data_IF_108822422212
#
_entry.id   IF_108822422212
#
_cell.length_a   1.000
_cell.length_b   1.000
_cell.length_c   1.000
_cell.angle_alpha   90.00
_cell.angle_beta   90.00
_cell.angle_gamma   90.00
#
_symmetry.space_group_name_H-M   'P 1'
#
loop_
_entity.id
_entity.type
_entity.pdbx_description
1 polymer ?
#
# COMPACT_ATOMS: atom_id res chain seq x y z
N UNK A 1 79.05 -2.39 13.82
CA UNK A 1 78.00 -3.16 14.65
C UNK A 1 76.65 -1.33 15.09
N UNK A 2 75.69 -1.39 14.72
CA UNK A 2 75.12 -1.99 13.73
C UNK A 2 73.84 -1.33 12.70
N UNK A 3 74.15 -0.37 11.67
CA UNK A 3 73.24 0.19 11.23
C UNK A 3 71.99 -0.86 10.35
N UNK A 4 72.26 -1.89 10.45
CA UNK A 4 71.35 -3.29 9.82
C UNK A 4 70.35 -3.59 11.58
N UNK A 5 70.66 -3.13 12.12
CA UNK A 5 69.74 -3.12 13.99
C UNK A 5 68.71 -2.01 14.04
N UNK A 6 69.10 -0.60 13.18
CA UNK A 6 67.92 0.27 13.19
C UNK A 6 66.84 0.30 12.26
N UNK A 7 67.32 -0.14 10.81
CA UNK A 7 66.51 -0.63 9.28
C UNK A 7 65.75 -1.89 10.23
N UNK A 8 65.79 -2.89 10.94
CA UNK A 8 65.43 -4.17 11.37
C UNK A 8 64.18 -3.31 12.24
N UNK A 9 64.52 -2.51 12.78
CA UNK A 9 63.31 -1.87 13.92
C UNK A 9 62.11 -1.09 12.92
N UNK A 10 62.93 -0.31 12.28
CA UNK A 10 61.78 0.38 10.98
C UNK A 10 61.12 -0.70 10.17
N UNK A 11 61.54 -1.89 9.93
CA UNK A 11 60.87 -2.71 8.98
C UNK A 11 59.88 -3.29 9.64
N UNK A 12 60.33 -3.57 10.94
CA UNK A 12 58.81 -4.64 11.93
C UNK A 12 58.12 -3.35 12.48
N UNK A 13 58.27 -2.58 12.74
CA UNK A 13 57.40 -0.93 13.33
C UNK A 13 56.25 -1.35 11.53
N UNK A 14 56.90 -1.00 10.71
CA UNK A 14 55.88 -0.95 9.49
C UNK A 14 54.51 -1.98 8.97
N UNK A 15 55.64 -3.12 9.23
CA UNK A 15 55.10 -4.79 9.53
C UNK A 15 54.21 -5.02 10.24
N UNK A 16 54.12 -4.18 11.31
CA UNK A 16 53.58 -4.41 12.35
C UNK A 16 52.43 -3.49 12.66
N UNK A 17 52.58 -1.81 11.87
CA UNK A 17 51.08 -0.96 11.43
C UNK A 17 50.75 -1.64 10.30
N UNK A 18 50.59 -2.55 9.31
CA UNK A 18 49.93 -3.13 8.77
C UNK A 18 49.14 -4.37 9.45
N UNK A 19 49.70 -4.85 10.65
CA UNK A 19 48.72 -5.82 11.07
C UNK A 19 47.74 -5.17 11.58
N UNK A 20 47.54 -4.22 11.90
CA UNK A 20 45.96 -3.36 12.84
C UNK A 20 45.26 -2.84 11.72
N UNK A 21 44.94 -3.45 10.48
CA UNK A 21 43.51 -3.15 10.47
C UNK A 21 42.26 -4.60 10.53
N UNK A 22 42.08 -4.45 11.89
CA UNK A 22 40.80 -4.89 12.08
C UNK A 22 39.77 -4.18 12.00
N UNK A 23 39.61 -5.28 10.64
CA UNK A 23 38.59 -4.33 9.42
C UNK A 23 37.51 -3.32 10.19
N UNK A 24 37.39 -2.13 10.64
CA UNK A 24 35.93 -1.65 10.43
C UNK A 24 35.96 -1.34 8.71
N UNK A 25 34.95 -2.47 8.39
CA UNK A 25 34.27 -2.46 7.30
C UNK A 25 33.81 -1.13 6.70
N UNK A 26 34.30 -0.49 6.12
CA UNK A 26 34.07 1.12 5.79
C UNK A 26 32.42 0.81 4.99
N UNK A 27 31.52 1.89 5.46
CA UNK A 27 29.99 2.04 5.23
C UNK A 27 30.21 1.79 3.41
N UNK A 28 29.29 1.74 2.40
CA UNK A 28 29.19 1.72 1.18
C UNK A 28 28.69 3.14 1.53
N UNK A 29 28.67 3.48 -0.59
CA UNK A 29 28.47 4.94 -0.58
C UNK A 29 26.89 5.07 -0.36
N UNK A 30 26.21 5.85 0.04
CA UNK A 30 24.87 5.11 -0.45
C UNK A 30 24.15 4.95 0.54
N UNK A 31 22.55 5.28 0.92
CA UNK A 31 22.12 4.68 1.89
C UNK A 31 21.63 3.25 1.59
N UNK A 32 21.41 2.70 0.14
CA UNK A 32 20.37 1.95 -0.23
C UNK A 32 21.52 0.72 -0.57
N UNK A 33 22.97 1.10 -0.52
CA UNK A 33 24.03 -0.06 -1.07
C UNK A 33 24.27 -0.58 0.28
N UNK A 34 24.49 -2.20 -0.30
CA UNK A 34 25.21 -2.91 1.35
C UNK A 34 25.82 -4.28 0.07
N UNK A 35 26.78 -4.46 0.83
CA UNK A 35 27.37 -6.01 0.61
C UNK A 35 26.37 -7.04 1.37
N UNK A 36 26.87 -8.35 0.12
CA UNK A 36 26.48 -9.60 1.24
C UNK A 36 27.67 -10.57 0.96
N UNK A 37 27.21 -11.39 1.96
CA UNK A 37 28.58 -12.21 2.47
C UNK A 37 27.87 -13.68 1.92
N UNK A 38 28.66 -14.28 1.48
CA UNK A 38 28.45 -15.67 1.03
C UNK A 38 28.57 -16.42 2.12
N UNK A 39 27.58 -17.12 2.20
CA UNK A 39 27.32 -18.22 3.24
C UNK A 39 28.65 -19.05 3.01
N UNK A 40 29.15 -19.70 1.50
CA UNK A 40 29.84 -20.98 1.84
C UNK A 40 30.88 -20.46 1.36
N UNK A 41 31.67 -19.12 0.95
CA UNK A 41 32.70 -18.94 1.13
C UNK A 41 32.97 -17.82 1.97
N UNK A 42 32.50 -17.57 3.18
CA UNK A 42 32.65 -16.16 3.66
C UNK A 42 33.41 -15.29 3.56
N UNK A 43 33.33 -14.79 1.73
CA UNK A 43 33.81 -13.81 0.84
C UNK A 43 32.87 -12.81 0.90
N UNK A 44 33.35 -11.41 1.49
CA UNK A 44 32.42 -10.61 0.97
C UNK A 44 31.95 -9.97 0.03
N UNK A 45 30.94 -9.28 -0.62
CA UNK A 45 30.88 -9.09 -1.96
C UNK A 45 31.53 -7.46 -2.19
N UNK A 46 31.69 -6.78 -3.28
CA UNK A 46 31.79 -5.63 -3.58
C UNK A 46 30.27 -4.85 -2.98
N UNK A 47 30.16 -3.32 -2.63
CA UNK A 47 28.83 -2.56 -2.48
C UNK A 47 28.20 -2.66 -3.93
N UNK A 48 26.97 -3.38 -3.34
CA UNK A 48 25.40 -3.09 -4.45
C UNK A 48 24.48 -2.77 -4.16
N UNK A 49 23.67 -3.34 -5.13
CA UNK A 49 22.06 -3.99 -4.89
C UNK A 49 22.38 -4.90 -3.73
N UNK A 50 21.04 -4.49 -3.00
CA UNK A 50 20.59 -6.22 -1.93
C UNK A 50 19.96 -6.53 -2.94
N UNK A 51 19.99 -8.41 -2.39
CA UNK A 51 18.68 -9.46 -3.19
C UNK A 51 17.14 -9.03 -2.36
N UNK A 52 16.47 -9.25 -3.41
CA UNK A 52 14.97 -9.25 -2.81
C UNK A 52 14.65 -9.79 -1.59
N UNK A 53 14.22 -9.14 -0.61
CA UNK A 53 13.76 -9.11 0.51
C UNK A 53 14.52 -8.97 1.70
N UNK A 54 15.50 -7.82 1.12
CA UNK A 54 16.72 -7.77 2.32
C UNK A 54 17.00 -6.56 2.06
N UNK A 55 17.07 -5.29 3.12
CA UNK A 55 17.59 -4.15 2.97
C UNK A 55 19.12 -3.81 3.26
N UNK A 56 19.50 -2.16 3.01
CA UNK A 56 21.02 -2.31 3.71
C UNK A 56 20.91 -1.45 4.83
N UNK A 57 21.87 -1.84 5.86
CA UNK A 57 21.96 -0.99 6.96
C UNK A 57 23.13 -0.30 6.82
N UNK A 58 23.48 0.48 5.50
CA UNK A 58 24.94 1.16 5.02
C UNK A 58 25.88 0.44 4.78
N UNK A 59 26.28 -0.53 5.53
CA UNK A 59 27.27 -1.60 4.92
C UNK A 59 27.64 -3.01 4.57
N UNK A 60 26.05 -3.44 5.14
CA UNK A 60 25.34 -5.10 4.89
C UNK A 60 23.84 -5.02 4.34
N UNK A 61 23.87 -5.95 3.80
CA UNK A 61 22.83 -5.99 3.33
C UNK A 61 21.96 -7.63 4.14
N UNK A 62 21.13 -6.58 5.43
CA UNK A 62 20.14 -7.78 5.84
C UNK A 62 18.52 -8.32 5.51
N UNK A 63 18.49 -9.50 5.87
CA UNK A 63 17.67 -9.87 5.29
C UNK A 63 16.09 -9.60 6.20
N UNK A 64 15.06 -9.28 5.68
CA UNK A 64 13.82 -8.51 5.96
C UNK A 64 13.43 -9.83 7.08
N UNK A 65 12.99 -9.71 8.06
CA UNK A 65 12.70 -10.68 9.44
C UNK A 65 11.37 -10.40 10.25
N UNK A 66 10.77 -8.83 10.08
CA UNK A 66 9.70 -8.30 10.18
C UNK A 66 8.46 -9.04 9.81
N UNK A 67 7.50 -8.78 10.61
CA UNK A 67 6.06 -8.53 10.58
C UNK A 67 5.37 -7.15 9.73
N UNK A 68 4.14 -7.60 9.29
CA UNK A 68 3.39 -6.36 8.70
C UNK A 68 2.91 -5.91 9.82
N UNK A 69 3.16 -4.39 10.41
CA UNK A 69 2.21 -3.45 11.39
C UNK A 69 1.12 -3.37 10.80
N UNK A 70 0.18 -2.63 11.82
CA UNK A 70 -1.66 -3.03 11.84
C UNK A 70 -1.31 -1.34 10.75
N UNK A 71 -0.53 -0.93 10.56
CA UNK A 71 -0.78 0.51 9.06
C UNK A 71 -0.23 -0.17 7.75
N UNK A 72 0.65 -1.36 7.82
CA UNK A 72 1.16 -2.01 6.74
C UNK A 72 -0.63 -2.83 6.03
N UNK A 73 -0.45 -3.33 7.17
CA UNK A 73 -1.67 -4.31 6.77
C UNK A 73 -3.63 -3.23 6.11
N UNK A 74 -3.29 -2.03 7.22
CA UNK A 74 -4.35 -1.57 6.76
C UNK A 74 -4.16 -0.94 5.30
N UNK A 75 -2.82 -0.16 4.30
CA UNK A 75 -2.48 -0.08 3.66
C UNK A 75 -2.99 -1.08 2.76
N UNK A 76 -2.74 -2.45 2.64
CA UNK A 76 -3.10 -3.23 1.99
C UNK A 76 -4.29 -3.95 1.82
N UNK A 77 -5.11 -3.48 2.89
CA UNK A 77 -6.47 -3.11 2.26
C UNK A 77 -7.34 -2.03 2.02
N UNK A 78 -6.95 -0.94 2.38
CA UNK A 78 -6.94 0.33 0.90
C UNK A 78 -6.78 -0.40 -0.46
N UNK A 79 -5.84 -0.85 -0.63
CA UNK A 79 -5.78 -1.37 -2.35
C UNK A 79 -6.51 -1.93 -2.47
N UNK A 80 -6.90 -3.33 -1.81
CA UNK A 80 -8.25 -3.94 -1.81
C UNK A 80 -9.17 -3.43 -1.89
N UNK A 81 -10.00 -2.65 -1.19
CA UNK A 81 -11.08 -1.41 -1.06
C UNK A 81 -11.10 -1.27 -2.63
N UNK A 82 -10.08 0.09 -2.93
CA UNK A 82 -9.79 0.52 -3.52
C UNK A 82 -10.15 -0.23 -5.65
N UNK A 83 -9.63 -1.38 -5.44
CA UNK A 83 -10.19 -2.15 -6.47
C UNK A 83 -11.58 -2.89 -6.70
N UNK A 84 -11.85 -3.24 -5.25
CA UNK A 84 -13.86 -3.39 -5.18
C UNK A 84 -14.18 -2.57 -5.24
N UNK A 85 -14.26 -1.49 -5.37
CA UNK A 85 -15.34 -0.29 -5.34
C UNK A 85 -14.93 0.13 -6.95
N UNK A 86 -13.93 0.29 -7.26
CA UNK A 86 -13.95 0.76 -8.87
C UNK A 86 -14.69 -0.47 -9.73
N UNK A 87 -13.98 -1.89 -9.25
CA UNK A 87 -15.33 -2.87 -9.87
C UNK A 87 -16.66 -2.21 -9.89
N UNK A 88 -17.19 -2.41 -8.47
CA UNK A 88 -18.28 -2.15 -8.43
C UNK A 88 -19.01 -0.97 -9.00
N UNK A 89 -17.91 0.19 -8.93
CA UNK A 89 -18.76 1.22 -9.87
C UNK A 89 -18.56 1.49 -11.10
N UNK A 90 -17.91 0.67 -11.87
CA UNK A 90 -17.62 0.22 -13.21
C UNK A 90 -19.65 -0.42 -13.49
N UNK A 91 -19.31 -1.29 -12.71
CA UNK A 91 -20.69 -2.37 -12.87
C UNK A 91 -21.70 -2.02 -12.86
N UNK A 92 -21.80 -0.92 -11.68
CA UNK A 92 -22.94 0.35 -11.58
C UNK A 92 -23.24 0.76 -12.57
N UNK A 93 -22.18 1.42 -13.28
CA UNK A 93 -22.21 2.62 -14.40
C UNK A 93 -22.63 1.96 -15.95
N UNK A 94 -21.81 0.88 -15.77
CA UNK A 94 -22.46 0.32 -17.64
C UNK A 94 -23.56 -0.93 -17.35
N UNK A 95 -23.99 -1.11 -16.50
CA UNK A 95 -24.92 -2.50 -16.02
C UNK A 95 -26.16 -1.39 -16.31
N UNK A 96 -26.92 -0.86 -16.94
CA UNK A 96 -28.51 -0.65 -17.28
C UNK A 96 -29.91 -1.27 -17.07
N UNK A 97 -29.65 -2.95 -17.45
CA UNK A 97 -30.99 -3.22 -17.67
C UNK A 97 -31.39 -4.56 -16.50
N UNK A 98 -30.64 -5.01 -15.61
CA UNK A 98 -31.71 -5.67 -14.70
C UNK A 98 -30.96 -5.93 -13.11
N UNK A 99 -31.60 -5.98 -12.24
CA UNK A 99 -31.29 -5.57 -10.91
C UNK A 99 -30.53 -6.77 -10.56
N UNK A 100 -30.93 -7.77 -10.95
CA UNK A 100 -30.46 -9.06 -10.98
C UNK A 100 -28.68 -10.42 -11.26
N UNK A 101 -28.96 -8.85 -12.66
CA UNK A 101 -27.57 -9.16 -13.00
C UNK A 101 -26.49 -8.19 -12.32
N UNK A 102 -26.92 -6.92 -11.78
CA UNK A 102 -26.15 -6.33 -11.44
C UNK A 102 -25.91 -6.95 -9.94
N UNK A 103 -26.33 -7.82 -8.72
CA UNK A 103 -25.85 -7.85 -8.03
C UNK A 103 -25.22 -9.14 -8.09
N UNK A 104 -25.36 -10.32 -9.01
CA UNK A 104 -24.13 -10.98 -9.95
C UNK A 104 -22.77 -10.25 -10.11
N UNK A 105 -23.26 -9.60 -10.47
CA UNK A 105 -21.77 -8.80 -11.27
C UNK A 105 -20.83 -8.60 -9.89
N UNK A 106 -21.60 -7.53 -8.99
CA UNK A 106 -21.47 -7.39 -7.69
C UNK A 106 -20.73 -8.10 -6.98
N UNK A 107 -20.99 -9.21 -6.93
CA UNK A 107 -20.65 -10.85 -6.12
C UNK A 107 -19.48 -11.21 -6.80
N UNK A 108 -19.73 -11.31 -7.96
CA UNK A 108 -18.44 -11.89 -8.58
C UNK A 108 -17.48 -10.40 -8.70
N UNK A 109 -17.26 -9.13 -8.59
CA UNK A 109 -16.10 -8.76 -9.01
C UNK A 109 -15.80 -8.72 -7.24
N UNK A 110 -16.89 -8.94 -6.18
CA UNK A 110 -16.10 -9.26 -4.68
C UNK A 110 -15.59 -10.79 -4.57
N UNK A 111 -16.23 -11.87 -5.09
CA UNK A 111 -15.24 -12.90 -5.13
C UNK A 111 -13.60 -13.16 -5.78
N UNK A 112 -13.94 -12.38 -7.11
CA UNK A 112 -12.52 -12.13 -7.85
C UNK A 112 -11.50 -11.36 -7.40
N UNK A 113 -11.91 -9.92 -6.67
CA UNK A 113 -10.66 -9.21 -5.74
C UNK A 113 -10.64 -9.94 -4.62
N UNK A 114 -11.04 -10.99 -3.47
CA UNK A 114 -11.10 -11.58 -2.77
C UNK A 114 -10.35 -12.59 -3.27
N UNK A 115 -10.22 -13.51 -3.95
CA UNK A 115 -9.65 -14.47 -4.25
C UNK A 115 -8.28 -13.63 -4.87
N UNK A 116 -7.91 -13.02 -5.67
CA UNK A 116 -6.94 -12.26 -5.81
C UNK A 116 -5.75 -12.09 -4.68
N UNK A 117 -6.46 -11.05 -3.65
CA UNK A 117 -6.11 -11.24 -2.36
C UNK A 117 -5.07 -12.22 -1.78
N UNK A 118 -5.85 -13.38 -1.73
CA UNK A 118 -5.64 -14.52 -0.81
C UNK A 118 -4.50 -15.24 -1.72
N UNK A 119 -4.68 -15.27 -3.23
CA UNK A 119 -3.83 -15.79 -3.94
C UNK A 119 -2.46 -15.14 -3.96
N UNK A 120 -2.45 -13.71 -4.09
CA UNK A 120 -0.94 -12.94 -3.42
C UNK A 120 -0.97 -13.02 -1.82
N UNK A 121 -1.74 -13.27 -1.41
CA UNK A 121 -0.41 -13.27 0.32
C UNK A 121 0.08 -15.01 0.04
N UNK A 122 -0.18 -15.92 -0.62
CA UNK A 122 -0.12 -17.13 -0.59
C UNK A 122 1.24 -17.56 -1.71
N UNK A 123 1.50 -16.26 -2.66
CA UNK A 123 2.21 -16.55 -3.48
C UNK A 123 3.72 -15.65 -2.91
N UNK A 124 3.32 -14.63 -2.36
CA UNK A 124 4.87 -13.77 -1.71
C UNK A 124 5.20 -14.65 -0.12
N UNK A 125 6.30 -13.72 -0.21
CA UNK A 125 7.30 -14.55 1.13
C UNK A 125 6.47 -14.50 2.41
N UNK A 126 6.43 -15.81 3.47
CA UNK A 126 6.89 -16.58 3.02
C UNK A 126 5.92 -17.77 2.31
N UNK A 127 5.66 -18.36 1.14
CA UNK A 127 4.97 -18.79 0.67
C UNK A 127 4.09 -20.18 0.91
N UNK A 128 3.12 -20.07 0.42
CA UNK A 128 1.99 -20.56 1.33
C UNK A 128 1.37 -20.56 2.49
N UNK A 129 1.85 -18.75 2.98
CA UNK A 129 1.51 -18.71 4.68
C UNK A 129 0.57 -17.23 4.27
N UNK A 130 -0.50 -17.33 5.25
CA UNK A 130 -1.18 -15.66 4.91
C UNK A 130 -0.80 -15.14 5.92
N UNK A 131 0.87 -15.00 6.62
CA UNK A 131 1.77 -13.98 6.88
C UNK A 131 2.20 -13.32 5.82
N UNK A 132 3.24 -12.27 6.02
CA UNK A 132 3.71 -11.92 5.25
C UNK A 132 5.35 -11.41 6.33
N UNK A 133 6.42 -11.60 5.76
CA UNK A 133 7.95 -10.85 5.54
C UNK A 133 8.08 -9.56 5.53
N UNK A 134 8.17 -8.34 6.01
CA UNK A 134 8.36 -7.58 5.56
C UNK A 134 9.58 -6.46 6.09
N UNK A 135 10.18 -5.42 5.33
CA UNK A 135 11.21 -4.29 6.11
C UNK A 135 10.27 -3.17 6.17
N UNK A 136 10.48 -2.83 7.12
CA UNK A 136 10.00 -1.19 8.01
C UNK A 136 10.24 -0.31 6.74
N UNK A 137 9.26 0.49 6.68
CA UNK A 137 9.59 1.89 5.72
C UNK A 137 9.60 2.52 6.65
N UNK A 138 10.64 3.28 6.18
CA UNK A 138 11.37 4.54 7.66
C UNK A 138 11.00 5.94 6.71
N UNK A 139 11.14 6.16 5.41
CA UNK A 139 11.28 7.44 4.99
C UNK A 139 10.81 7.32 3.93
N UNK A 140 9.71 8.61 2.79
CA UNK A 140 9.74 8.42 1.93
C UNK A 140 10.63 7.49 0.59
N UNK A 141 11.76 8.09 1.11
CA UNK A 141 13.11 7.64 -0.29
C UNK A 141 13.09 6.02 -0.23
N UNK A 142 12.47 5.81 0.98
CA UNK A 142 12.83 4.18 0.45
C UNK A 142 11.92 3.80 -0.53
N UNK A 143 11.02 4.14 -0.90
CA UNK A 143 9.95 3.73 -2.36
C UNK A 143 10.52 4.42 -3.78
N UNK A 144 11.62 4.98 -3.36
CA UNK A 144 12.40 5.60 -4.53
C UNK A 144 13.30 5.57 -4.64
N UNK A 145 13.88 4.44 -4.44
CA UNK A 145 15.97 4.00 -4.12
C UNK A 145 16.14 4.50 -5.21
N UNK A 146 15.58 4.41 -6.45
CA UNK A 146 16.37 4.40 -7.78
C UNK A 146 17.11 5.97 -7.95
N UNK A 147 16.15 7.08 -6.77
CA UNK A 147 16.54 8.63 -7.07
C UNK A 147 17.88 8.62 -6.52
N UNK A 148 18.28 7.54 -5.55
CA UNK A 148 19.28 7.83 -4.47
C UNK A 148 20.81 6.84 -4.87
N UNK A 149 21.03 6.42 -5.72
CA UNK A 149 21.96 5.92 -6.46
C UNK A 149 23.55 6.68 -6.39
N UNK A 150 24.15 6.52 -5.92
CA UNK A 150 25.13 7.02 -5.63
C UNK A 150 26.36 7.29 -6.52
N UNK A 151 27.54 8.37 -6.75
CA UNK A 151 28.23 8.57 -7.66
C UNK A 151 29.98 8.98 -6.72
N UNK A 152 30.44 8.28 -6.47
CA UNK A 152 31.44 8.26 -5.15
C UNK A 152 32.67 8.75 -5.95
N UNK A 153 33.24 8.50 -7.25
CA UNK A 153 33.90 9.25 -8.08
C UNK A 153 33.13 10.39 -9.24
N UNK A 154 32.01 10.71 -9.01
CA UNK A 154 31.64 11.61 -10.05
C UNK A 154 31.11 11.13 -11.38
N UNK A 155 32.15 10.10 -11.41
CA UNK A 155 31.86 9.44 -13.16
C UNK A 155 30.91 8.06 -13.00
N UNK A 156 31.38 7.38 -12.34
CA UNK A 156 30.66 6.11 -12.40
C UNK A 156 29.21 5.90 -11.13
N UNK A 157 27.92 5.58 -11.47
CA UNK A 157 26.47 5.44 -10.58
C UNK A 157 26.94 4.02 -10.09
N UNK A 158 26.92 3.50 -9.05
CA UNK A 158 26.79 2.43 -8.40
C UNK A 158 24.97 2.24 -8.18
N UNK A 159 24.74 1.49 -9.28
CA UNK A 159 23.17 0.58 -8.98
C UNK A 159 22.74 0.15 -7.66
N UNK A 160 22.10 0.87 -6.81
CA UNK A 160 21.77 0.21 -5.38
C UNK A 160 20.10 0.18 -5.64
N UNK A 161 19.55 0.18 -6.51
CA UNK A 161 17.99 0.35 -6.59
C UNK A 161 17.65 -0.62 -6.26
N UNK A 162 16.85 -1.17 -4.83
CA UNK A 162 16.16 -2.78 -4.44
C UNK A 162 14.92 -2.16 -4.06
N UNK A 163 13.81 -2.58 -3.54
CA UNK A 163 12.70 -2.76 -2.85
C UNK A 163 12.97 -2.58 -1.20
N UNK A 164 13.61 -1.54 -0.73
CA UNK A 164 13.78 -1.06 0.48
C UNK A 164 12.76 -1.55 1.32
N UNK A 165 11.06 -1.34 0.83
CA UNK A 165 10.03 -1.57 1.42
C UNK A 165 9.56 -2.63 1.43
N UNK A 166 10.01 -3.56 0.92
CA UNK A 166 9.65 -4.99 0.71
C UNK A 166 9.26 -5.44 1.51
N UNK A 167 7.63 -6.12 1.10
CA UNK A 167 7.24 -6.49 -0.47
C UNK A 167 5.70 -5.56 -0.24
N UNK A 168 5.85 -4.35 0.59
CA UNK A 168 4.76 -3.19 -0.27
C UNK A 168 4.58 -2.49 -1.23
N UNK A 169 5.87 -2.36 -2.19
CA UNK A 169 5.39 -2.12 -3.50
C UNK A 169 5.43 -3.30 -4.66
N UNK A 170 6.35 -4.69 -4.23
CA UNK A 170 5.51 -5.47 -5.17
C UNK A 170 4.52 -6.12 -5.29
N UNK A 171 4.37 -6.46 -3.81
CA UNK A 171 2.92 -7.18 -3.32
C UNK A 171 1.30 -6.43 -4.09
N UNK A 172 1.57 -5.12 -4.50
CA UNK A 172 0.49 -4.49 -4.66
C UNK A 172 0.40 -4.67 -5.99
N UNK A 173 1.20 -4.78 -6.64
CA UNK A 173 1.44 -5.24 -8.70
C UNK A 173 1.30 -6.42 -8.29
N UNK A 174 1.37 -7.34 -7.72
CA UNK A 174 1.17 -8.59 -7.82
C UNK A 174 -0.17 -8.90 -7.50
N UNK A 175 -1.26 -8.19 -6.84
CA UNK A 175 -2.46 -8.43 -6.62
C UNK A 175 -3.24 -7.63 -7.82
N UNK A 176 -2.49 -6.64 -8.50
CA UNK A 176 -3.29 -5.93 -9.73
C UNK A 176 -3.27 -7.40 -10.89
N UNK A 177 -1.86 -7.76 -10.97
CA UNK A 177 -1.93 -8.90 -11.90
C UNK A 177 -2.72 -10.19 -11.81
N UNK A 178 -3.07 -10.18 -10.45
CA UNK A 178 -4.00 -11.29 -10.28
C UNK A 178 -5.29 -11.18 -10.69
N UNK A 179 -5.78 -9.94 -10.18
CA UNK A 179 -6.90 -9.28 -10.36
C UNK A 179 -7.40 -9.06 -11.40
N UNK A 180 -6.59 -8.93 -12.88
CA UNK A 180 -6.56 -9.08 -14.07
C UNK A 180 -6.90 -10.39 -14.36
N UNK A 181 -6.34 -11.29 -13.55
CA UNK A 181 -6.36 -12.54 -14.32
C UNK A 181 -7.31 -13.16 -13.87
N UNK A 182 -7.90 -13.03 -12.82
CA UNK A 182 -9.35 -13.18 -11.99
C UNK A 182 -10.42 -12.96 -12.76
N UNK A 183 -10.44 -11.27 -13.29
CA UNK A 183 -11.41 -11.28 -14.04
C UNK A 183 -11.59 -11.56 -15.30
N UNK A 184 -10.33 -12.06 -16.21
CA UNK A 184 -10.35 -12.66 -17.43
C UNK A 184 -10.87 -14.41 -17.20
N UNK A 185 -11.00 -14.85 -16.45
CA UNK A 185 -11.59 -16.47 -16.23
C UNK A 185 -12.11 -16.17 -15.61
N UNK A 186 -12.98 -15.52 -14.27
CA UNK A 186 -14.62 -15.44 -13.75
C UNK A 186 -15.46 -14.74 -14.45
N UNK A 187 -15.24 -13.69 -14.51
CA UNK A 187 -16.62 -12.68 -15.21
C UNK A 187 -16.86 -13.14 -16.82
N UNK A 188 -16.01 -13.54 -17.62
CA UNK A 188 -16.21 -14.02 -18.99
C UNK A 188 -17.02 -15.21 -18.50
N UNK A 189 -16.87 -16.19 -17.40
CA UNK A 189 -17.87 -17.54 -17.68
C UNK A 189 -19.19 -16.86 -16.77
N UNK A 190 -19.30 -16.48 -15.68
CA UNK A 190 -20.67 -15.66 -15.32
C UNK A 190 -21.20 -14.84 -16.17
N UNK A 191 -20.64 -14.41 -16.77
CA UNK A 191 -21.40 -13.75 -18.04
C UNK A 191 -21.84 -14.39 -19.19
N UNK A 192 -21.39 -15.05 -19.65
CA UNK A 192 -21.86 -16.26 -20.94
C UNK A 192 -23.04 -17.05 -19.90
N UNK A 193 -22.64 -18.10 -18.88
CA UNK A 193 -23.68 -18.74 -18.43
C UNK A 193 -24.99 -17.86 -17.76
N UNK A 194 -24.85 -17.11 -16.45
CA UNK A 194 -25.67 -16.54 -15.70
C UNK A 194 -26.19 -15.43 -16.36
N UNK A 195 -25.18 -14.06 -17.46
CA UNK A 195 -25.76 -12.89 -17.50
C UNK A 195 -26.17 -12.92 -19.22
N UNK A 196 -26.15 -13.23 -19.28
CA UNK A 196 -26.64 -13.41 -21.34
C UNK A 196 -25.79 -12.34 -21.97
N UNK A 197 -24.24 -11.82 -21.47
CA UNK A 197 -23.73 -11.13 -22.13
C UNK A 197 -23.57 -9.64 -21.82
N UNK A 198 -24.13 -9.56 -20.51
CA UNK A 198 -24.20 -8.28 -20.24
C UNK A 198 -22.56 -7.60 -19.46
N UNK A 199 -22.15 -8.75 -18.81
CA UNK A 199 -20.80 -8.29 -18.09
C UNK A 199 -19.83 -8.07 -19.02
N UNK A 200 -20.20 -7.98 -20.11
CA UNK A 200 -18.89 -7.77 -21.51
C UNK A 200 -17.81 -6.06 -21.18
N UNK A 201 -19.41 -5.02 -21.08
CA UNK A 201 -18.73 -3.56 -21.71
C UNK A 201 -17.91 -3.32 -19.76
N UNK A 202 -18.14 -4.57 -18.83
CA UNK A 202 -17.49 -4.21 -17.11
C UNK A 202 -16.08 -5.24 -17.03
N UNK A 203 -16.35 -5.84 -17.97
CA UNK A 203 -14.82 -6.63 -18.44
C UNK A 203 -13.75 -5.62 -19.42
N UNK A 204 -14.31 -4.95 -19.99
CA UNK A 204 -13.27 -3.99 -20.56
C UNK A 204 -13.10 -2.69 -20.04
N UNK A 205 -13.88 -2.16 -18.91
CA UNK A 205 -13.50 -1.39 -18.69
C UNK A 205 -12.65 -1.94 -16.95
N UNK A 206 -12.63 -2.62 -16.31
CA UNK A 206 -12.10 -3.87 -15.73
C UNK A 206 -10.47 -3.93 -16.40
N UNK A 207 -10.49 -4.02 -17.77
CA UNK A 207 -9.08 -4.17 -18.73
C UNK A 207 -8.45 -2.78 -18.67
N UNK A 208 -8.85 -1.66 -18.60
CA UNK A 208 -8.79 -0.27 -18.44
C UNK A 208 -8.21 0.26 -16.93
N UNK A 209 -8.65 0.12 -16.02
CA UNK A 209 -8.42 0.78 -15.21
C UNK A 209 -7.81 0.09 -13.89
N UNK A 210 -7.60 -1.18 -14.48
CA UNK A 210 -6.22 -2.42 -13.46
C UNK A 210 -5.07 -1.54 -14.17
N UNK A 211 -4.21 -1.62 -15.19
CA UNK A 211 -3.65 -1.18 -15.51
C UNK A 211 -3.33 0.46 -15.32
N UNK A 212 -4.14 1.37 -15.22
CA UNK A 212 -3.80 2.88 -15.11
C UNK A 212 -3.76 2.54 -13.44
N UNK A 213 -4.34 1.94 -13.45
CA UNK A 213 -3.98 1.99 -11.16
C UNK A 213 -2.93 1.24 -10.91
N UNK A 214 -2.26 0.19 -11.67
CA UNK A 214 -1.01 -0.23 -11.36
C UNK A 214 0.02 1.02 -11.86
N UNK A 215 -0.37 1.52 -12.92
CA UNK A 215 1.04 2.68 -13.48
C UNK A 215 0.70 3.90 -11.86
N UNK A 216 -0.46 4.11 -11.67
CA UNK A 216 -0.57 5.53 -10.71
C UNK A 216 0.13 4.48 -9.44
N UNK A 217 0.02 3.18 -9.00
CA UNK A 217 1.04 2.75 -8.06
C UNK A 217 2.31 2.63 -7.81
N UNK A 218 2.37 2.37 -9.07
CA UNK A 218 4.06 2.71 -9.41
C UNK A 218 4.72 4.00 -9.43
N UNK A 219 4.24 4.45 -9.89
CA UNK A 219 5.15 6.34 -9.67
C UNK A 219 4.00 6.81 -8.29
N UNK A 220 3.62 6.93 -7.87
CA UNK A 220 3.10 7.58 -6.80
C UNK A 220 2.67 6.37 -5.42
N UNK A 221 3.58 5.24 -5.72
CA UNK A 221 3.12 4.47 -4.23
C UNK A 221 3.61 4.88 -3.07
N UNK A 222 4.63 5.14 -2.83
CA UNK A 222 5.13 5.98 -1.34
C UNK A 222 4.19 7.29 -1.41
N UNK A 223 3.53 7.96 -2.34
CA UNK A 223 3.06 9.04 -1.95
C UNK A 223 1.85 8.26 -0.99
N UNK A 224 1.17 7.30 -1.96
CA UNK A 224 -0.60 6.33 -1.68
C UNK A 224 0.10 5.84 -0.34
N UNK A 225 1.05 5.17 -0.02
CA UNK A 225 1.24 4.75 1.22
C UNK A 225 1.65 5.78 2.78
N UNK A 226 1.68 7.13 2.83
CA UNK A 226 1.63 7.83 3.38
C UNK A 226 0.53 8.83 3.35
N UNK A 227 -0.19 8.52 2.28
CA UNK A 227 -1.60 9.36 2.27
C UNK A 227 -2.90 9.00 2.05
N UNK A 228 -2.59 7.64 2.71
CA UNK A 228 -3.99 6.78 2.28
C UNK A 228 -4.97 6.97 2.99
N UNK A 229 -4.50 6.75 4.56
CA UNK A 229 -5.44 7.34 5.67
C UNK A 229 -6.56 8.98 5.73
N UNK A 230 -5.73 9.69 4.82
CA UNK A 230 -6.23 11.00 4.75
C UNK A 230 -6.90 10.93 3.77
N UNK A 231 -6.99 10.28 2.91
CA UNK A 231 -7.58 10.15 1.42
C UNK A 231 -9.36 9.34 1.96
N UNK A 232 -8.84 8.35 2.58
CA UNK A 232 -10.06 7.55 3.50
C UNK A 232 -10.85 8.31 4.18
N UNK A 233 -10.42 9.24 5.16
CA UNK A 233 -11.03 10.29 6.09
C UNK A 233 -11.77 11.40 5.21
N UNK A 234 -11.62 11.80 4.13
CA UNK A 234 -11.42 13.07 2.77
C UNK A 234 -12.89 12.41 2.39
N UNK A 235 -12.68 11.91 1.67
CA UNK A 235 -13.29 11.06 0.74
C UNK A 235 -15.07 10.29 1.77
N UNK A 236 -14.72 9.75 2.81
CA UNK A 236 -15.63 9.39 3.09
C UNK A 236 -16.89 10.31 3.96
N UNK A 237 -15.93 11.79 3.91
CA UNK A 237 -16.45 12.96 4.65
C UNK A 237 -17.44 13.41 3.86
N UNK A 238 -16.83 13.67 2.12
CA UNK A 238 -17.60 14.43 1.53
C UNK A 238 -18.87 13.14 0.48
N UNK A 239 -17.92 12.18 0.32
CA UNK A 239 -19.34 10.71 0.08
C UNK A 239 -20.79 10.99 1.20
N UNK A 240 -20.11 10.87 2.35
CA UNK A 240 -21.37 11.25 3.42
C UNK A 240 -22.33 12.34 3.23
N UNK A 241 -21.51 13.75 3.27
CA UNK A 241 -21.90 15.22 2.72
C UNK A 241 -22.66 14.82 1.43
N UNK A 242 -22.09 14.41 0.31
CA UNK A 242 -22.89 14.50 -1.08
C UNK A 242 -23.88 13.10 -0.84
N UNK A 243 -24.11 12.12 -0.25
CA UNK A 243 -25.47 11.28 -0.15
C UNK A 243 -26.45 11.60 0.86
N UNK A 244 -26.14 12.77 1.63
CA UNK A 244 -27.14 13.22 2.55
C UNK A 244 -27.64 14.64 1.58
N UNK A 245 -26.98 15.00 1.42
CA UNK A 245 -27.56 16.49 0.08
C UNK A 245 -27.92 16.00 -1.15
N UNK A 246 -27.67 15.08 -1.40
CA UNK A 246 -28.33 14.50 -3.05
C UNK A 246 -29.77 14.04 -2.30
N UNK A 247 -30.28 13.18 -1.72
CA UNK A 247 -31.41 12.38 -1.20
C UNK A 247 -32.11 13.80 0.19
N UNK A 248 -31.90 15.22 0.08
CA UNK A 248 -32.27 16.09 0.42
C UNK A 248 -32.88 15.61 2.13
N UNK A 249 -31.90 15.25 3.00
CA UNK A 249 -32.18 14.73 4.24
C UNK A 249 -31.81 15.83 5.33
N UNK A 250 -33.15 16.28 5.97
CA UNK A 250 -33.05 16.79 7.23
C UNK A 250 -33.31 16.76 8.40
N UNK A 251 -33.48 15.10 8.43
CA UNK A 251 -33.99 14.86 10.38
C UNK A 251 -33.28 12.86 10.57
N UNK A 252 -33.27 12.73 11.58
CA UNK A 252 -32.60 11.53 11.65
C UNK A 252 -33.79 10.63 11.42
N UNK A 253 -35.24 10.96 11.55
CA UNK A 253 -36.59 9.89 11.06
C UNK A 253 -36.75 9.75 9.61
N UNK A 254 -35.89 10.84 8.79
CA UNK A 254 -36.01 10.39 7.24
C UNK A 254 -35.31 9.46 6.59
N UNK A 255 -33.76 9.79 7.67
CA UNK A 255 -32.92 8.53 7.44
C UNK A 255 -32.64 7.70 7.72
N UNK A 256 -32.98 6.85 8.76
CA UNK A 256 -33.59 5.83 9.66
C UNK A 256 -34.98 5.03 8.93
N UNK A 257 -35.93 6.02 8.11
CA UNK A 257 -36.70 5.35 7.54
C UNK A 257 -36.37 4.59 5.72
N UNK A 258 -35.18 4.44 5.39
CA UNK A 258 -34.60 4.22 4.01
C UNK A 258 -33.79 3.05 4.61
N UNK A 259 -33.89 1.47 4.41
CA UNK A 259 -32.66 0.78 4.72
C UNK A 259 -31.69 0.97 4.06
N UNK A 260 -31.59 1.11 2.80
CA UNK A 260 -30.40 1.41 1.64
C UNK A 260 -29.74 2.92 1.97
N UNK A 261 -30.43 4.06 2.54
CA UNK A 261 -29.85 5.02 2.94
C UNK A 261 -29.06 4.56 4.78
N UNK A 262 -29.87 3.52 5.63
CA UNK A 262 -28.51 3.45 6.84
C UNK A 262 -27.88 2.92 6.05
N UNK A 263 -27.66 1.80 5.14
CA UNK A 263 -26.66 0.99 4.99
C UNK A 263 -25.47 1.54 4.16
N UNK A 264 -25.85 2.65 3.62
CA UNK A 264 -24.92 3.21 3.14
C UNK A 264 -24.24 4.12 3.78
N UNK A 265 -24.61 4.79 5.45
CA UNK A 265 -24.31 5.58 6.17
C UNK A 265 -23.04 4.36 6.96
N UNK A 266 -23.73 3.29 7.79
CA UNK A 266 -23.35 2.22 7.95
C UNK A 266 -21.69 2.21 7.31
N UNK A 267 -21.55 2.18 5.66
CA UNK A 267 -20.67 1.88 5.19
C UNK A 267 -19.79 3.02 5.08
N UNK A 268 -20.12 4.44 5.18
CA UNK A 268 -19.62 5.37 5.17
C UNK A 268 -18.50 5.55 6.28
N UNK A 269 -19.41 5.27 7.56
CA UNK A 269 -18.75 5.22 9.13
C UNK A 269 -18.24 4.00 9.40
N UNK A 270 -18.24 2.91 8.41
CA UNK A 270 -16.91 1.87 8.84
C UNK A 270 -15.50 2.09 7.92
N UNK A 271 -15.88 3.28 6.74
CA UNK A 271 -14.61 3.64 6.23
C UNK A 271 -13.68 4.67 6.68
N UNK A 272 -14.60 5.79 7.43
CA UNK A 272 -14.17 6.92 8.54
C UNK A 272 -13.46 6.13 9.26
N UNK A 273 -13.95 5.09 10.25
CA UNK A 273 -13.27 4.58 11.06
C UNK A 273 -12.03 3.79 11.05
N UNK A 274 -12.35 3.12 9.76
CA UNK A 274 -10.85 2.60 9.18
C UNK A 274 -9.86 3.65 9.06
N UNK A 275 -10.18 4.63 8.50
CA UNK A 275 -9.26 6.04 8.11
C UNK A 275 -8.87 6.23 9.37
N UNK A 276 -9.34 6.33 10.55
CA UNK A 276 -8.98 6.85 12.05
C UNK A 276 -8.17 5.59 12.59
N UNK A 277 -8.45 4.07 12.33
CA UNK A 277 -7.56 3.13 13.11
C UNK A 277 -6.55 3.30 12.28
N UNK A 278 -5.94 3.87 10.84
CA UNK A 278 -4.93 3.39 10.68
C UNK A 278 -3.90 4.49 10.86
N UNK A 279 -4.59 5.85 11.11
CA UNK A 279 -3.86 6.83 11.31
C UNK A 279 -3.44 6.97 12.77
N UNK A 280 -4.29 6.20 13.45
CA UNK A 280 -4.05 6.31 14.95
C UNK A 280 -2.93 4.52 15.42
N UNK A 281 -3.15 3.85 14.63
CA UNK A 281 -2.85 2.40 15.22
C UNK A 281 -2.95 1.77 16.48
N UNK A 282 -4.30 2.71 16.85
CA UNK A 282 -4.54 2.57 18.53
C UNK A 282 -2.89 2.80 19.71
N UNK A 283 -2.03 3.04 19.21
CA UNK A 283 -0.97 3.45 19.68
C UNK A 283 -1.14 3.86 21.26
N UNK A 284 -2.21 4.41 21.73
CA UNK A 284 -2.34 5.62 23.07
C UNK A 284 -3.83 5.35 23.30
N UNK A 285 -4.44 3.90 23.77
CA UNK A 285 -5.85 3.90 23.53
C UNK A 285 -6.64 4.93 24.39
N UNK A 286 -6.12 5.33 25.62
CA UNK A 286 -6.94 6.25 25.98
C UNK A 286 -6.86 7.58 25.28
N UNK A 287 -6.00 8.15 24.56
CA UNK A 287 -6.35 9.17 23.28
C UNK A 287 -6.94 8.95 22.56
N UNK A 288 -7.07 7.79 21.84
CA UNK A 288 -6.89 7.35 20.52
C UNK A 288 -8.74 6.76 20.37
N UNK A 289 -9.28 5.84 21.16
CA UNK A 289 -10.39 5.79 21.76
C UNK A 289 -11.31 6.95 21.49
N UNK A 290 -11.12 8.03 21.94
CA UNK A 290 -12.27 8.64 22.03
C UNK A 290 -12.11 9.61 20.28
N UNK A 291 -11.41 9.50 20.25
CA UNK A 291 -11.69 9.94 18.22
C UNK A 291 -12.66 8.99 17.48
N UNK A 292 -13.00 8.13 17.81
CA UNK A 292 -14.14 7.25 17.18
C UNK A 292 -15.38 7.86 16.94
N UNK A 293 -15.63 8.19 18.49
CA UNK A 293 -17.35 9.26 18.54
C UNK A 293 -17.10 10.17 17.26
N UNK A 294 -15.98 10.72 16.38
CA UNK A 294 -15.87 11.62 15.36
C UNK A 294 -16.48 10.95 14.08
N UNK A 295 -17.10 9.57 14.07
CA UNK A 295 -17.13 9.13 13.07
C UNK A 295 -18.73 9.28 12.50
N UNK A 296 -19.52 9.23 13.79
CA UNK A 296 -20.88 10.01 13.51
C UNK A 296 -20.97 11.71 12.93
N UNK A 297 -20.12 12.37 13.61
CA UNK A 297 -19.58 14.02 13.27
C UNK A 297 -20.38 14.87 12.04
N UNK A 298 -19.89 13.88 11.30
CA UNK A 298 -20.44 14.09 9.32
C UNK A 298 -22.01 14.33 9.58
N UNK A 299 -22.38 13.56 10.09
CA UNK A 299 -24.29 13.35 9.87
C UNK A 299 -24.61 14.49 10.69
N UNK A 300 -24.25 14.14 12.55
CA UNK A 300 -24.73 14.62 13.18
C UNK A 300 -24.83 17.06 12.51
N UNK A 301 -23.47 16.71 12.13
CA UNK A 301 -23.04 18.61 11.45
C UNK A 301 -24.15 18.66 10.47
N UNK A 302 -24.04 18.02 9.56
CA UNK A 302 -25.07 17.95 8.72
C UNK A 302 -26.11 18.23 8.93
N UNK A 303 -27.13 17.64 9.69
CA UNK A 303 -28.78 17.64 10.67
C UNK A 303 -28.59 18.92 11.05
N UNK A 304 -27.69 19.34 11.75
CA UNK A 304 -27.59 20.27 12.74
C UNK A 304 -27.56 22.11 11.73
N UNK A 305 -27.13 21.36 10.71
CA UNK A 305 -27.13 22.36 10.23
C UNK A 305 -27.53 22.69 8.58
N UNK A 306 -28.52 21.93 8.15
CA UNK A 306 -29.20 21.50 7.20
C UNK A 306 -30.48 22.58 6.96
N UNK A 307 -31.36 22.86 7.85
CA UNK A 307 -32.40 23.73 8.14
C UNK A 307 -31.78 25.36 8.09
N UNK A 308 -30.80 25.56 8.13
CA UNK A 308 -29.61 26.63 7.65
C UNK A 308 -29.61 27.08 6.45
N UNK A 309 -28.99 26.39 5.99
CA UNK A 309 -28.65 25.88 4.70
C UNK A 309 -30.07 25.59 3.19
N UNK A 310 -31.00 25.64 3.68
CA UNK A 310 -32.22 25.63 2.66
C UNK A 310 -32.37 26.69 1.63
N UNK A 311 -32.02 26.50 0.40
CA UNK A 311 -32.16 27.18 -0.21
C UNK A 311 -33.77 28.22 -0.85
N UNK A 312 -34.75 26.81 -0.24
CA UNK A 312 -36.14 27.59 -0.42
C UNK A 312 -36.36 28.76 0.54
N UNK A 313 -35.42 28.80 1.66
CA UNK A 313 -35.69 30.25 2.68
C UNK A 313 -35.18 31.68 2.13
N UNK A 314 -34.47 31.65 0.83
CA UNK A 314 -33.58 32.46 0.28
C UNK A 314 -34.64 32.53 -1.09
N UNK A 315 -35.79 32.08 -1.80
CA UNK A 315 -36.56 32.68 -2.72
C UNK A 315 -37.54 33.66 -2.33
N UNK A 316 -37.33 35.28 -2.59
CA UNK A 316 -38.50 35.85 -2.37
C UNK A 316 -39.01 36.46 -3.87
#
# INVERSE_FOLDING_TARGET
MDGKSSLLLLASAIILLQSTSSGETESCPGRYCGRTIDEASGKISECGACPRGSRSNGTFCNKCTNTLQMYDWSYLGFTFLTALVLHWFFVDYFSKRSQQAIIILFACGAIETTCAAFFTLLLNEPKGTLSLTSCSSEHLSDWYTVFYNPKPDYVNTIHCTNEAVYPLYTIVLTFYAICVAMLLVIRPLMSHYICAGQGLSSIYAGMYFLPILTAIHAILGGLLYYTYPYIILVSSVLSTATVLAKNHITGFRQLLGSKRLVAIMIGHWLLLAYGLLALTQVSKPVVHGPMFFLVTTPVIFYLATSSLTDPSKFKR
#
